data_IF_808212060579
#
_entry.id   IF_808212060579
#
_cell.length_a   1.000
_cell.length_b   1.000
_cell.length_c   1.000
_cell.angle_alpha   90.00
_cell.angle_beta   90.00
_cell.angle_gamma   90.00
#
_symmetry.space_group_name_H-M   'P 1'
#
loop_
_entity.id
_entity.type
_entity.pdbx_description
1 polymer ?
#
# COMPACT_ATOMS: atom_id res chain seq x y z
N UNK A 1 -30.19 15.53 4.56
CA UNK A 1 -29.55 14.95 5.85
C UNK A 1 -29.15 13.28 4.90
N UNK A 2 -27.31 13.60 4.62
CA UNK A 2 -26.73 12.68 4.53
C UNK A 2 -26.44 11.47 5.29
N UNK A 3 -26.97 10.21 5.15
CA UNK A 3 -26.34 9.45 5.98
C UNK A 3 -25.26 9.21 5.96
N UNK A 4 -24.96 8.92 7.58
CA UNK A 4 -23.20 8.33 7.22
C UNK A 4 -22.74 8.17 7.43
N UNK A 5 -23.35 6.78 6.89
CA UNK A 5 -22.80 4.90 6.92
C UNK A 5 -21.67 5.21 6.00
N UNK A 6 -21.66 5.44 4.57
CA UNK A 6 -20.27 5.48 3.96
C UNK A 6 -19.19 5.89 4.56
N UNK A 7 -19.65 7.02 5.28
CA UNK A 7 -18.56 7.26 5.99
C UNK A 7 -17.78 6.67 7.18
N UNK A 8 -18.57 6.22 7.94
CA UNK A 8 -18.42 5.13 9.38
C UNK A 8 -17.67 3.56 8.67
N UNK A 9 -18.35 3.26 7.26
CA UNK A 9 -17.20 2.25 6.59
C UNK A 9 -16.04 2.68 6.50
N UNK A 10 -15.95 3.82 5.61
CA UNK A 10 -14.56 4.22 5.07
C UNK A 10 -13.75 4.09 6.13
N UNK A 11 -14.31 4.87 7.22
CA UNK A 11 -13.15 5.02 8.20
C UNK A 11 -12.91 3.77 8.80
N UNK A 12 -13.49 2.73 8.87
CA UNK A 12 -13.38 1.15 9.36
C UNK A 12 -12.15 0.28 8.23
N UNK A 13 -12.26 0.23 7.30
CA UNK A 13 -12.00 -0.15 6.43
C UNK A 13 -10.83 0.28 6.10
N UNK A 14 -10.55 2.04 6.12
CA UNK A 14 -9.03 2.43 6.24
C UNK A 14 -8.51 1.95 7.17
N UNK A 15 -8.38 1.90 8.99
CA UNK A 15 -8.28 2.07 9.74
C UNK A 15 -7.33 0.47 9.37
N UNK A 16 -8.23 -0.88 9.55
CA UNK A 16 -8.05 -1.35 9.09
C UNK A 16 -7.15 -1.64 7.84
N UNK A 17 -6.99 -1.70 6.52
CA UNK A 17 -6.27 -1.06 5.73
C UNK A 17 -4.44 -0.55 6.27
N UNK A 18 -4.58 0.52 6.95
CA UNK A 18 -3.62 1.08 7.32
C UNK A 18 -2.37 -0.16 8.65
N UNK A 19 -3.33 -0.89 9.98
CA UNK A 19 -2.99 -1.80 10.17
C UNK A 19 -2.39 -3.19 9.35
N UNK A 20 -3.01 -3.48 8.48
CA UNK A 20 -2.40 -4.65 7.41
C UNK A 20 -1.18 -3.90 6.66
N UNK A 21 -1.53 -2.74 6.46
CA UNK A 21 -0.14 -2.25 5.03
C UNK A 21 0.98 -2.03 6.11
N UNK A 22 1.02 -1.28 7.46
CA UNK A 22 1.92 -0.97 8.25
C UNK A 22 2.58 -2.59 8.58
N UNK A 23 1.71 -3.60 8.62
CA UNK A 23 2.24 -4.92 9.25
C UNK A 23 3.19 -5.30 8.04
N UNK A 24 2.84 -4.94 7.19
CA UNK A 24 3.47 -5.86 5.79
C UNK A 24 4.67 -4.95 5.24
N UNK A 25 4.96 -3.70 5.61
CA UNK A 25 5.89 -3.16 5.21
C UNK A 25 6.61 -2.85 6.49
N UNK A 26 6.72 -3.17 7.81
CA UNK A 26 7.25 -3.68 9.11
C UNK A 26 8.08 -4.94 8.76
N UNK A 27 7.20 -5.93 7.86
CA UNK A 27 7.64 -7.34 8.63
C UNK A 27 8.73 -7.94 7.14
N UNK A 28 9.40 -8.83 7.91
CA UNK A 28 10.48 -9.77 7.13
C UNK A 28 9.85 -10.93 6.31
N UNK A 29 8.49 -11.27 6.36
CA UNK A 29 8.29 -12.23 5.69
C UNK A 29 7.24 -12.07 3.98
N UNK A 30 7.66 -11.13 3.10
CA UNK A 30 7.20 -10.40 1.55
C UNK A 30 8.24 -11.90 0.62
N UNK A 31 9.15 -12.32 1.08
CA UNK A 31 9.73 -13.62 0.00
C UNK A 31 10.75 -14.49 1.29
N UNK A 32 9.93 -15.91 0.88
CA UNK A 32 10.43 -16.89 2.23
C UNK A 32 11.09 -18.04 0.99
N UNK A 33 12.39 -18.57 1.79
CA UNK A 33 12.58 -19.78 1.60
C UNK A 33 12.29 -20.82 1.40
N UNK A 34 11.99 -21.61 0.51
CA UNK A 34 11.32 -22.80 0.34
C UNK A 34 12.58 -24.38 0.73
N UNK A 35 12.23 -24.87 1.41
CA UNK A 35 13.50 -26.40 1.24
C UNK A 35 14.89 -26.08 3.19
N UNK A 36 14.87 -27.31 2.95
CA UNK A 36 15.94 -27.64 3.96
C UNK A 36 17.22 -26.76 4.24
N UNK A 37 17.65 -27.19 2.51
CA UNK A 37 19.06 -26.68 2.62
C UNK A 37 19.15 -25.27 1.51
N UNK A 38 18.13 -24.44 1.93
CA UNK A 38 18.08 -23.17 1.75
C UNK A 38 19.40 -22.12 2.02
N UNK A 39 20.02 -21.44 2.00
CA UNK A 39 20.67 -20.40 2.46
C UNK A 39 20.50 -19.25 2.74
N UNK A 40 19.00 -18.90 1.87
CA UNK A 40 18.28 -18.07 1.83
C UNK A 40 17.11 -18.14 2.88
N UNK A 41 16.80 -17.91 3.66
CA UNK A 41 15.64 -17.59 4.87
C UNK A 41 14.66 -16.77 4.72
N UNK A 42 14.50 -15.72 4.73
CA UNK A 42 13.43 -14.68 4.63
C UNK A 42 13.57 -13.45 3.73
N UNK A 43 13.10 -12.37 3.11
CA UNK A 43 13.42 -11.32 2.59
C UNK A 43 11.66 -10.25 3.17
N UNK A 44 11.81 -9.46 3.72
CA UNK A 44 11.11 -7.94 4.22
C UNK A 44 11.10 -6.74 3.03
N UNK A 45 10.43 -5.76 2.88
CA UNK A 45 11.20 -4.67 2.38
C UNK A 45 12.14 -4.06 3.40
N UNK A 46 12.58 -4.49 4.21
CA UNK A 46 13.51 -3.25 4.86
C UNK A 46 14.62 -4.63 5.50
N UNK A 47 14.74 -6.11 6.03
CA UNK A 47 15.26 -6.63 6.61
C UNK A 47 15.25 -7.69 5.70
N UNK A 48 16.74 -8.79 5.57
CA UNK A 48 17.07 -9.72 4.88
C UNK A 48 17.57 -10.63 5.74
N UNK A 49 17.33 -12.04 5.91
CA UNK A 49 17.69 -12.83 6.62
C UNK A 49 18.38 -14.10 5.75
N UNK A 50 19.92 -14.58 6.03
CA UNK A 50 20.98 -15.73 5.35
C UNK A 50 20.99 -16.51 6.11
N UNK A 51 21.20 -17.70 6.03
CA UNK A 51 21.95 -18.94 6.89
C UNK A 51 22.99 -19.14 6.07
N UNK A 52 24.12 -18.75 6.59
CA UNK A 52 25.44 -19.30 5.48
C UNK A 52 25.26 -19.41 3.85
N UNK A 53 24.83 -18.28 3.27
CA UNK A 53 24.43 -18.27 1.77
C UNK A 53 25.91 -16.98 1.56
N UNK A 54 26.50 -17.85 0.74
CA UNK A 54 28.04 -17.65 0.02
C UNK A 54 27.98 -16.43 -1.55
N UNK A 55 27.88 -15.47 -1.68
CA UNK A 55 27.68 -14.49 -3.04
C UNK A 55 28.89 -14.80 -3.86
N UNK A 56 29.09 -14.73 -4.90
CA UNK A 56 29.92 -15.17 -5.97
C UNK A 56 30.83 -14.05 -6.18
N UNK A 57 30.01 -12.70 -6.04
CA UNK A 57 30.27 -11.51 -6.28
C UNK A 57 31.35 -10.56 -4.79
N UNK A 58 31.50 -11.16 -3.84
CA UNK A 58 32.35 -11.43 -2.68
C UNK A 58 33.50 -11.31 -2.73
N UNK A 59 34.33 -10.91 -3.32
CA UNK A 59 35.65 -11.16 -3.18
C UNK A 59 36.61 -12.08 -2.38
N UNK A 60 35.92 -12.15 -0.88
CA UNK A 60 36.10 -12.18 0.24
C UNK A 60 35.82 -13.60 0.76
N UNK A 61 34.63 -14.33 -0.08
CA UNK A 61 33.98 -15.06 0.27
C UNK A 61 33.12 -15.33 1.71
N UNK A 62 32.67 -14.25 2.08
CA UNK A 62 31.79 -14.38 3.36
C UNK A 62 30.76 -14.84 3.25
N UNK A 63 30.43 -15.56 4.00
CA UNK A 63 29.28 -16.34 3.96
C UNK A 63 28.42 -15.60 5.19
N UNK A 64 26.71 -15.26 5.12
CA UNK A 64 26.03 -14.19 5.68
C UNK A 64 25.00 -15.19 6.77
N UNK A 65 25.46 -14.88 7.62
CA UNK A 65 24.27 -15.43 8.77
C UNK A 65 23.73 -14.26 9.48
N UNK A 66 22.33 -14.88 9.85
CA UNK A 66 21.31 -14.27 10.58
C UNK A 66 20.30 -13.00 9.81
N UNK A 67 19.19 -12.09 10.58
CA UNK A 67 18.64 -10.91 10.00
C UNK A 67 19.61 -9.99 9.64
N UNK A 68 19.37 -8.85 9.12
CA UNK A 68 19.72 -7.67 9.30
C UNK A 68 19.58 -6.76 8.51
N UNK A 69 19.41 -5.11 8.92
CA UNK A 69 19.04 -4.41 8.12
C UNK A 69 19.68 -4.44 6.53
N UNK A 70 18.40 -4.42 5.69
CA UNK A 70 19.74 -3.66 3.81
C UNK A 70 20.30 -2.70 4.18
N UNK A 71 20.54 -2.21 5.07
CA UNK A 71 21.61 -1.03 4.65
C UNK A 71 22.69 -1.06 6.01
N UNK A 72 22.35 -2.02 6.64
CA UNK A 72 23.41 -2.18 7.45
C UNK A 72 25.08 -2.71 7.10
N UNK A 73 26.12 -2.58 7.55
CA UNK A 73 27.59 -2.66 6.89
C UNK A 73 27.80 -3.73 6.39
N UNK A 74 26.95 -5.34 7.14
CA UNK A 74 27.35 -6.33 7.09
C UNK A 74 27.06 -6.74 5.30
N UNK A 75 26.06 -6.12 4.58
CA UNK A 75 25.52 -6.58 3.50
C UNK A 75 25.71 -5.44 2.33
N UNK A 76 26.96 -4.65 2.92
CA UNK A 76 27.96 -3.26 1.80
C UNK A 76 27.93 -4.17 0.54
N UNK A 77 28.71 -5.27 0.48
CA UNK A 77 28.74 -5.78 -0.62
C UNK A 77 27.95 -6.23 -1.41
N UNK A 78 26.78 -6.82 -0.89
CA UNK A 78 25.90 -7.64 -1.21
C UNK A 78 24.21 -6.67 -2.22
N UNK A 79 24.72 -5.97 -1.26
CA UNK A 79 23.57 -5.12 -1.42
C UNK A 79 22.53 -4.91 -2.53
N UNK A 80 23.52 -4.12 -3.49
CA UNK A 80 23.47 -3.79 -4.76
C UNK A 80 22.68 -5.54 -5.97
N UNK A 81 23.07 -6.45 -5.63
CA UNK A 81 22.05 -7.70 -6.10
C UNK A 81 21.11 -7.73 -5.35
N UNK A 82 20.85 -7.60 -3.98
CA UNK A 82 19.74 -8.01 -3.21
C UNK A 82 18.47 -6.86 -3.49
N UNK A 83 19.06 -5.65 -3.67
CA UNK A 83 18.42 -4.45 -3.85
C UNK A 83 18.24 -3.97 -4.86
N UNK A 84 17.69 -4.99 -5.94
CA UNK A 84 17.35 -4.13 -7.97
C UNK A 84 16.85 -3.02 -8.00
N UNK A 85 16.71 -2.18 -9.12
CA UNK A 85 16.01 -0.85 -8.80
C UNK A 85 14.37 -1.46 -9.06
N UNK A 86 13.71 -2.65 -9.53
CA UNK A 86 12.72 -2.63 -9.51
C UNK A 86 12.01 -3.03 -7.68
N UNK A 87 12.75 -3.58 -7.09
CA UNK A 87 12.55 -3.81 -5.43
C UNK A 87 12.86 -3.01 -4.55
N UNK A 88 13.49 -1.33 -4.94
CA UNK A 88 14.08 0.13 -4.48
C UNK A 88 12.38 0.58 -5.32
N UNK A 89 11.43 0.56 -5.95
CA UNK A 89 10.90 1.18 -6.26
C UNK A 89 9.66 0.46 -5.24
N UNK A 90 9.35 -0.72 -5.46
CA UNK A 90 8.22 -1.45 -4.48
C UNK A 90 8.41 -1.09 -3.23
N UNK A 91 10.04 -0.57 -2.58
CA UNK A 91 10.07 -0.08 -0.77
C UNK A 91 9.50 1.64 -1.34
N UNK A 92 9.82 2.17 -2.36
CA UNK A 92 9.38 3.28 -2.11
C UNK A 92 7.98 3.74 -2.19
N UNK A 93 7.58 3.02 -3.05
CA UNK A 93 5.90 3.38 -3.57
C UNK A 93 5.28 2.33 -2.47
N UNK A 94 5.61 1.73 -1.32
CA UNK A 94 5.37 1.43 -0.43
C UNK A 94 5.52 2.31 1.14
N UNK A 95 6.25 2.62 1.00
CA UNK A 95 6.73 3.73 2.23
C UNK A 95 5.85 4.81 1.74
N UNK A 96 5.69 5.66 0.20
CA UNK A 96 4.61 6.41 0.08
C UNK A 96 3.47 6.06 0.68
N UNK A 97 2.69 4.90 0.19
CA UNK A 97 1.55 4.15 1.09
C UNK A 97 1.54 4.53 2.38
N UNK A 98 1.88 4.18 3.13
CA UNK A 98 1.67 4.35 5.03
C UNK A 98 1.61 5.76 5.00
N UNK A 99 2.57 6.43 4.36
CA UNK A 99 2.42 8.06 4.63
C UNK A 99 0.79 8.42 3.99
N UNK A 100 0.37 8.05 2.80
CA UNK A 100 -0.67 8.42 2.67
C UNK A 100 -2.18 7.89 3.57
N UNK A 101 -1.64 6.84 3.59
CA UNK A 101 -3.23 6.03 4.39
C UNK A 101 -3.19 6.73 6.16
N UNK A 102 -1.44 7.33 6.20
CA UNK A 102 -1.62 7.68 7.76
C UNK A 102 -2.52 9.33 7.21
N UNK A 103 -2.26 9.96 6.00
CA UNK A 103 -2.92 11.14 6.28
C UNK A 103 -4.27 11.12 6.06
N UNK A 104 -4.50 10.26 5.06
CA UNK A 104 -5.52 9.71 4.41
C UNK A 104 -6.80 9.43 6.27
N UNK A 105 -6.43 8.85 7.00
CA UNK A 105 -7.06 8.85 8.19
C UNK A 105 -7.20 9.98 8.82
N UNK A 106 -6.52 11.00 9.11
CA UNK A 106 -5.99 11.83 9.76
C UNK A 106 -6.99 12.90 9.04
N UNK A 107 -7.24 13.03 7.91
CA UNK A 107 -8.04 13.98 7.30
C UNK A 107 -9.63 13.26 7.64
N UNK A 108 -10.15 12.20 7.36
CA UNK A 108 -11.44 11.62 7.82
C UNK A 108 -11.92 11.72 9.29
N UNK A 109 -10.94 12.05 9.95
CA UNK A 109 -11.46 12.17 11.39
C UNK A 109 -11.39 13.42 11.55
N UNK A 110 -10.73 14.53 11.01
CA UNK A 110 -11.51 15.96 10.49
C UNK A 110 -13.05 15.54 9.95
N UNK A 111 -12.71 15.44 9.08
CA UNK A 111 -14.20 15.54 8.37
C UNK A 111 -15.52 14.81 9.26
N UNK A 112 -15.28 13.63 9.96
CA UNK A 112 -16.50 13.81 11.01
C UNK A 112 -16.53 14.45 11.82
N UNK A 113 -16.16 15.18 12.11
CA UNK A 113 -15.96 16.55 13.07
C UNK A 113 -16.28 18.16 12.17
N UNK A 114 -16.20 17.67 11.27
CA UNK A 114 -16.85 18.91 10.56
C UNK A 114 -18.02 18.74 10.11
N UNK A 115 -19.04 19.94 10.13
CA UNK A 115 -20.51 20.27 9.80
C UNK A 115 -20.74 20.86 8.36
N UNK A 116 -19.83 21.27 7.94
CA UNK A 116 -19.81 22.28 6.94
C UNK A 116 -19.26 21.59 5.42
N UNK A 117 -19.58 22.46 4.47
CA UNK A 117 -19.34 22.39 2.81
C UNK A 117 -17.24 22.45 3.29
N UNK A 118 -16.85 21.59 3.86
CA UNK A 118 -15.48 21.80 3.57
C UNK A 118 -14.78 20.65 2.38
N UNK A 119 -13.66 21.01 1.83
CA UNK A 119 -12.78 20.34 0.79
C UNK A 119 -12.42 18.74 1.35
N UNK A 120 -12.06 18.86 2.78
CA UNK A 120 -11.42 17.76 3.37
C UNK A 120 -11.96 16.37 2.82
N UNK A 121 -13.41 16.08 2.38
CA UNK A 121 -13.74 14.19 2.01
C UNK A 121 -13.09 14.69 0.81
N UNK A 122 -12.95 15.43 -0.24
CA UNK A 122 -12.43 15.39 -1.37
C UNK A 122 -11.00 15.09 -1.33
N UNK A 123 -10.19 15.73 -0.38
CA UNK A 123 -8.83 15.51 -0.14
C UNK A 123 -8.53 13.98 0.05
N UNK A 124 -9.46 13.72 1.43
CA UNK A 124 -9.76 12.16 1.79
C UNK A 124 -9.38 11.17 0.46
N UNK A 125 -10.84 11.17 -0.39
CA UNK A 125 -10.69 10.83 -1.70
C UNK A 125 -10.06 10.58 -2.42
N UNK A 126 -9.18 11.71 -3.08
CA UNK A 126 -7.94 12.08 -3.64
C UNK A 126 -6.66 11.20 -2.98
N UNK A 127 -6.53 11.14 -1.85
CA UNK A 127 -5.37 10.53 -0.92
C UNK A 127 -5.36 9.29 -1.01
N UNK A 128 -7.13 8.74 -0.41
CA UNK A 128 -7.04 7.25 -0.80
C UNK A 128 -6.79 6.38 -2.19
N UNK A 129 -7.24 7.29 -3.13
CA UNK A 129 -7.42 6.66 -4.49
C UNK A 129 -5.73 6.48 -4.88
N UNK A 130 -5.25 7.76 -4.28
CA UNK A 130 -3.59 7.68 -4.64
C UNK A 130 -2.58 6.47 -3.87
N UNK A 131 -3.11 6.39 -3.05
CA UNK A 131 -2.32 5.30 -1.90
C UNK A 131 -2.72 4.15 -2.52
N UNK A 132 -4.35 3.59 -2.86
CA UNK A 132 -4.75 2.13 -3.56
C UNK A 132 -3.68 2.09 -5.16
N UNK A 133 -4.10 2.96 -5.43
CA UNK A 133 -2.59 3.03 -6.90
C UNK A 133 -1.25 2.44 -6.38
N UNK A 134 -0.70 3.31 -5.49
CA UNK A 134 0.84 2.95 -4.78
C UNK A 134 0.68 2.04 -4.39
N UNK A 135 -0.06 0.88 -3.62
CA UNK A 135 -0.40 -0.44 -3.33
C UNK A 135 -0.35 -1.21 -4.25
N UNK A 136 -1.54 -1.32 -5.20
CA UNK A 136 -1.53 -1.99 -6.22
C UNK A 136 -0.37 -1.78 -7.21
N UNK A 137 0.20 -1.08 -7.71
CA UNK A 137 1.37 -0.94 -8.25
C UNK A 137 2.66 -1.61 -7.62
N UNK A 138 2.71 -1.71 -6.46
CA UNK A 138 4.14 -2.42 -5.58
C UNK A 138 3.70 -3.54 -5.58
N UNK A 139 2.70 -4.47 -5.47
CA UNK A 139 2.01 -5.64 -5.21
C UNK A 139 2.30 -6.12 -6.85
N UNK A 140 1.76 -5.91 -7.74
CA UNK A 140 2.15 -6.05 -8.84
C UNK A 140 3.31 -6.25 -9.46
N UNK A 141 4.16 -5.43 -9.47
CA UNK A 141 5.75 -5.21 -9.71
C UNK A 141 6.61 -6.07 -8.66
N UNK A 142 5.98 -6.26 -7.17
CA UNK A 142 6.43 -7.32 -6.73
C UNK A 142 6.34 -8.81 -7.26
N UNK A 143 5.36 -9.00 -7.41
CA UNK A 143 4.55 -10.44 -7.85
C UNK A 143 5.06 -11.05 -9.37
N UNK A 144 5.32 -9.98 -10.06
CA UNK A 144 5.72 -9.88 -11.64
C UNK A 144 7.26 -10.14 -11.56
N UNK A 145 7.84 -9.58 -10.64
CA UNK A 145 9.28 -9.59 -11.39
C UNK A 145 9.95 -10.72 -10.23
N UNK A 146 9.82 -11.36 -9.32
CA UNK A 146 9.80 -12.20 -8.69
C UNK A 146 9.91 -13.59 -9.81
N UNK A 147 8.58 -13.45 -10.74
CA UNK A 147 8.64 -14.80 -11.83
C UNK A 147 9.50 -14.53 -12.56
N UNK A 148 9.69 -12.92 -13.50
CA UNK A 148 10.60 -13.10 -14.45
C UNK A 148 12.53 -12.51 -14.12
N UNK A 149 12.60 -12.17 -12.91
CA UNK A 149 14.23 -11.87 -12.49
C UNK A 149 14.61 -13.19 -11.67
N UNK A 150 14.37 -14.63 -12.41
CA UNK A 150 14.77 -15.77 -11.87
C UNK A 150 16.79 -15.69 -11.30
N UNK A 151 17.11 -14.34 -11.39
CA UNK A 151 18.46 -14.90 -11.25
C UNK A 151 18.76 -13.89 -10.00
N UNK A 152 17.61 -13.05 -9.16
CA UNK A 152 17.59 -12.44 -8.41
C UNK A 152 17.99 -12.99 -7.26
N UNK A 153 17.75 -14.31 -6.72
CA UNK A 153 17.10 -14.68 -5.82
C UNK A 153 18.13 -16.84 -5.74
N UNK A 154 18.92 -16.84 -5.12
CA UNK A 154 19.48 -18.30 -5.42
C UNK A 154 18.68 -19.54 -5.47
N UNK A 155 17.27 -19.66 -4.90
CA UNK A 155 16.92 -21.32 -4.84
C UNK A 155 15.07 -20.62 -5.56
N UNK A 156 15.07 -19.70 -6.38
CA UNK A 156 14.04 -19.18 -7.12
C UNK A 156 12.63 -20.50 -7.09
N UNK A 157 12.74 -21.50 -7.29
CA UNK A 157 12.38 -22.91 -7.84
C UNK A 157 11.66 -23.21 -6.74
N UNK A 158 11.87 -23.40 -5.61
CA UNK A 158 11.65 -23.76 -3.99
C UNK A 158 10.92 -22.49 -3.34
N UNK A 159 11.59 -21.33 -3.42
CA UNK A 159 11.34 -20.39 -2.70
C UNK A 159 9.63 -19.60 -3.20
N UNK A 160 8.84 -19.12 -2.12
CA UNK A 160 7.63 -18.62 -2.15
C UNK A 160 7.46 -17.06 -1.55
N UNK A 161 5.81 -16.97 -2.43
CA UNK A 161 5.46 -15.33 -1.33
C UNK A 161 5.01 -15.41 -0.03
N UNK A 162 5.58 -14.76 0.69
CA UNK A 162 5.23 -14.65 1.98
C UNK A 162 3.94 -14.03 2.81
N UNK A 163 3.62 -14.42 4.25
CA UNK A 163 2.17 -14.06 4.56
C UNK A 163 2.61 -12.38 4.43
N UNK A 164 3.75 -11.44 4.85
CA UNK A 164 3.52 -9.82 4.77
C UNK A 164 3.53 -9.62 3.62
N UNK A 165 3.56 -10.26 2.23
CA UNK A 165 3.28 -10.14 0.65
C UNK A 165 1.58 -10.31 0.86
N UNK A 166 0.84 -11.26 1.35
CA UNK A 166 -0.57 -11.57 1.32
C UNK A 166 -1.18 -10.28 2.05
N UNK A 167 -0.56 -9.58 3.13
CA UNK A 167 -1.37 -8.49 3.90
C UNK A 167 -1.35 -7.50 3.10
N UNK A 168 -0.15 -7.02 2.43
CA UNK A 168 0.01 -6.20 1.24
C UNK A 168 -0.93 -5.97 0.05
N UNK A 169 -1.53 -7.38 -0.36
CA UNK A 169 -2.65 -7.47 -1.44
C UNK A 169 -3.75 -7.47 -0.28
N UNK A 170 -4.61 -7.54 0.66
CA UNK A 170 -5.41 -7.63 1.60
C UNK A 170 -5.32 -6.21 1.70
N UNK A 171 -4.53 -5.41 2.36
CA UNK A 171 -4.24 -4.04 2.54
C UNK A 171 -5.12 -2.95 1.36
N UNK A 172 -4.08 -3.46 0.16
CA UNK A 172 -5.02 -2.99 -1.33
C UNK A 172 -6.90 -2.98 -1.46
N UNK A 173 -7.16 -4.10 -1.13
CA UNK A 173 -8.58 -4.50 -1.32
C UNK A 173 -9.14 -3.42 -0.56
N UNK A 174 -8.95 -3.61 0.94
CA UNK A 174 -9.21 -2.30 2.02
C UNK A 174 -9.51 -1.40 1.59
N UNK A 175 -8.00 -0.50 0.97
CA UNK A 175 -7.86 0.51 0.66
C UNK A 175 -9.00 0.91 -0.89
N UNK A 176 -8.93 -0.38 -1.56
CA UNK A 176 -9.93 0.05 -2.49
C UNK A 176 -11.47 0.05 -2.12
N UNK A 177 -11.93 -0.67 -1.48
CA UNK A 177 -13.01 -0.48 -1.15
C UNK A 177 -13.68 0.94 0.01
N UNK A 178 -12.64 1.28 0.49
CA UNK A 178 -12.22 2.59 0.99
C UNK A 178 -12.91 3.52 0.24
N UNK A 179 -11.96 3.95 -0.45
CA UNK A 179 -11.98 4.54 -1.93
C UNK A 179 -13.41 4.93 -2.13
N UNK A 180 -13.91 3.77 -2.46
CA UNK A 180 -15.00 3.85 -3.35
C UNK A 180 -15.85 4.39 -2.16
N UNK A 181 -16.32 4.04 -0.67
CA UNK A 181 -17.14 3.98 -0.03
C UNK A 181 -16.76 5.69 0.32
N UNK A 182 -15.67 6.64 0.10
CA UNK A 182 -15.29 7.84 0.59
C UNK A 182 -16.00 8.40 -0.37
N UNK A 183 -15.29 7.84 -2.26
CA UNK A 183 -15.92 9.01 -2.96
C UNK A 183 -17.52 9.24 -2.69
N UNK A 184 -18.00 7.80 -2.65
CA UNK A 184 -19.63 8.31 -2.46
C UNK A 184 -19.87 8.65 -1.83
N UNK A 185 -19.30 8.95 -0.26
CA UNK A 185 -19.88 9.92 0.70
C UNK A 185 -19.30 11.24 0.45
N UNK A 186 -18.62 12.07 -0.58
CA UNK A 186 -18.01 12.72 -1.06
C UNK A 186 -18.86 13.12 -1.75
N UNK A 187 -19.43 12.88 -2.98
CA UNK A 187 -20.10 12.89 -4.55
C UNK A 187 -21.70 12.96 -3.64
N UNK A 188 -22.19 12.23 -2.72
CA UNK A 188 -23.49 12.45 -1.89
C UNK A 188 -23.49 14.22 -0.97
N UNK A 189 -22.40 14.30 -0.63
CA UNK A 189 -22.36 15.95 0.25
C UNK A 189 -22.34 17.03 -0.76
N UNK A 190 -21.67 16.73 -2.09
CA UNK A 190 -21.26 17.74 -3.27
C UNK A 190 -23.29 18.03 -4.25
N UNK A 191 -24.06 16.58 -4.04
CA UNK A 191 -25.13 16.42 -4.22
C UNK A 191 -26.11 17.75 -3.55
N UNK A 192 -26.05 17.18 -2.38
CA UNK A 192 -26.77 17.76 -1.10
C UNK A 192 -26.23 19.12 -0.97
N UNK A 193 -25.52 19.86 -1.67
CA UNK A 193 -24.64 21.16 -1.73
C UNK A 193 -25.33 22.28 -3.32
N UNK A 194 -25.38 21.00 -3.93
CA UNK A 194 -25.98 21.50 -5.16
C UNK A 194 -27.40 22.65 -5.37
N UNK A 195 -27.52 23.47 -5.74
CA UNK A 195 -28.86 24.69 -5.86
C UNK A 195 -29.89 23.28 -6.44
N UNK A 196 -31.30 23.12 -5.48
CA UNK A 196 -32.19 22.28 -5.79
C UNK A 196 -32.75 23.21 -6.69
N UNK A 197 -32.72 22.72 -8.20
CA UNK A 197 -33.51 23.51 -9.52
C UNK A 197 -35.44 23.75 -8.51
N UNK A 198 -35.62 24.95 -8.67
CA UNK A 198 -36.82 25.38 -8.11
C UNK A 198 -37.71 25.62 -8.82
N UNK A 199 -38.60 24.79 -9.02
CA UNK A 199 -39.94 24.37 -10.87
C UNK A 199 -40.76 25.95 -10.11
N UNK A 200 -41.08 26.69 -8.75
CA UNK A 200 -42.00 27.55 -8.53
C UNK A 200 -40.88 28.76 -9.06
N UNK A 201 -39.39 28.74 -9.73
CA UNK A 201 -38.96 29.86 -10.02
C UNK A 201 -38.66 29.61 -11.26
N UNK A 202 -38.66 28.33 -12.32
CA UNK A 202 -39.02 28.35 -13.88
C UNK A 202 -40.59 28.69 -14.04
N UNK A 203 -41.74 28.25 -13.11
CA UNK A 203 -42.58 28.86 -13.53
C UNK A 203 -42.64 30.43 -13.41
N UNK A 204 -41.98 31.10 -12.60
CA UNK A 204 -42.47 32.57 -12.50
C UNK A 204 -41.32 33.19 -14.05
N UNK A 205 -40.34 32.56 -14.47
CA UNK A 205 -39.78 33.35 -15.91
C UNK A 205 -40.17 32.44 -17.09
N UNK A 206 -41.18 32.17 -17.11
CA UNK A 206 -42.07 31.96 -18.04
C UNK A 206 -41.59 30.95 -19.28
N UNK A 207 -40.53 30.07 -19.13
CA UNK A 207 -39.65 29.42 -20.39
C UNK A 207 -40.75 28.11 -20.58
N UNK A 208 -41.19 28.29 -22.16
CA UNK A 208 -41.98 27.49 -22.47
C UNK A 208 -41.84 25.94 -21.92
N UNK A 209 -42.48 25.28 -22.19
CA UNK A 209 -42.75 23.76 -21.90
C UNK A 209 -41.80 22.80 -22.86
#
# INVERSE_FOLDING_TARGET
>A
MVHRSPYYLALGLMILSLVLCGVAYGTGHWYIGGGHDNKFERLGLWEACFNGYEHTSDYIGKAYYGCWWMFHKEYSYVRGWMMPSWFISVQSLMSFAVVFEILSVVVLIKVGKSTGHDKAPLIACGLTIINTFCIAVSVIVFGVMIGEDRTWMPRFDLDYLGWSFGLAVLSGFFSAFAAISICTYTLMLKYEALPKYDESTASLKGYPA
#
